data_IF_122244905286
#
_entry.id   IF_122244905286
#
_cell.length_a   1.000
_cell.length_b   1.000
_cell.length_c   1.000
_cell.angle_alpha   90.00
_cell.angle_beta   90.00
_cell.angle_gamma   90.00
#
_symmetry.space_group_name_H-M   'P 1'
#
loop_
_entity.id
_entity.type
_entity.pdbx_description
1 polymer ?
#
# COMPACT_ATOMS: atom_id res chain seq x y z
N UNK A 1 -23.86 13.47 -4.63
CA UNK A 1 -22.63 12.09 -4.80
C UNK A 1 -23.04 11.87 -3.53
N UNK A 2 -23.73 10.57 -3.36
CA UNK A 2 -23.99 9.85 -1.88
C UNK A 2 -22.99 9.47 -1.18
N UNK A 3 -22.98 9.44 -0.05
CA UNK A 3 -22.26 9.22 1.48
C UNK A 3 -21.75 7.78 1.37
N UNK A 4 -20.64 7.41 0.51
CA UNK A 4 -20.24 6.31 0.34
C UNK A 4 -19.62 6.23 2.33
N UNK A 5 -19.58 7.02 3.34
CA UNK A 5 -18.90 7.20 4.43
C UNK A 5 -18.89 6.22 5.44
N UNK A 6 -20.38 5.63 5.18
CA UNK A 6 -20.91 4.84 6.79
C UNK A 6 -20.65 3.47 6.76
N UNK A 7 -19.52 3.00 6.23
CA UNK A 7 -19.30 1.54 6.67
C UNK A 7 -17.60 1.30 6.12
N UNK A 8 -16.80 1.38 6.87
CA UNK A 8 -15.43 0.75 6.78
C UNK A 8 -15.75 -0.72 7.02
N UNK A 9 -15.16 -1.58 5.83
CA UNK A 9 -15.25 -2.85 5.57
C UNK A 9 -14.44 -3.74 6.28
N UNK A 10 -13.34 -2.91 6.44
CA UNK A 10 -12.17 -3.09 7.61
C UNK A 10 -12.61 -3.49 9.02
N UNK A 11 -13.23 -2.58 9.49
CA UNK A 11 -13.83 -2.35 11.00
C UNK A 11 -14.92 -3.23 10.76
N UNK A 12 -15.93 -3.33 9.84
CA UNK A 12 -17.14 -4.42 9.86
C UNK A 12 -16.38 -5.94 9.79
N UNK A 13 -15.38 -6.33 8.88
CA UNK A 13 -14.95 -7.73 9.30
C UNK A 13 -13.81 -8.04 10.62
N UNK A 14 -13.76 -6.70 10.75
CA UNK A 14 -12.59 -7.03 12.00
C UNK A 14 -13.65 -7.45 13.65
N UNK A 15 -14.87 -6.22 13.83
CA UNK A 15 -16.16 -7.03 14.94
C UNK A 15 -16.35 -8.39 14.27
N UNK A 16 -16.90 -9.05 12.84
CA UNK A 16 -17.36 -10.37 12.77
C UNK A 16 -16.35 -11.21 12.52
N UNK A 17 -14.83 -11.06 13.31
CA UNK A 17 -13.94 -12.03 12.98
C UNK A 17 -14.39 -13.47 13.60
N UNK A 18 -14.41 -13.14 14.93
CA UNK A 18 -14.51 -13.87 16.16
C UNK A 18 -16.19 -15.19 15.78
N UNK A 19 -17.34 -14.34 14.65
CA UNK A 19 -18.18 -15.11 14.15
C UNK A 19 -17.62 -16.19 12.79
N UNK A 20 -16.90 -15.36 11.97
CA UNK A 20 -16.47 -15.95 10.98
C UNK A 20 -15.43 -15.61 10.91
N UNK A 21 -14.54 -16.53 11.62
CA UNK A 21 -12.72 -16.36 11.37
C UNK A 21 -12.18 -16.37 10.08
N UNK A 22 -13.01 -17.85 9.26
CA UNK A 22 -12.40 -18.23 7.72
C UNK A 22 -12.45 -16.97 6.66
N UNK A 23 -13.93 -16.05 7.08
CA UNK A 23 -13.93 -15.38 5.69
C UNK A 23 -13.55 -14.03 6.28
N UNK A 24 -13.40 -13.49 7.80
CA UNK A 24 -12.64 -12.77 7.73
C UNK A 24 -11.13 -12.23 7.75
N UNK A 25 -10.22 -13.50 7.79
CA UNK A 25 -9.40 -13.55 6.85
C UNK A 25 -9.16 -13.08 5.43
N UNK A 26 -9.98 -14.32 4.94
CA UNK A 26 -10.20 -13.78 3.08
C UNK A 26 -10.26 -11.98 2.86
N UNK A 27 -10.95 -11.81 3.85
CA UNK A 27 -11.89 -10.49 4.10
C UNK A 27 -10.63 -9.06 4.03
N UNK A 28 -9.43 -9.48 5.05
CA UNK A 28 -8.95 -8.97 5.36
C UNK A 28 -7.57 -8.70 4.33
N UNK A 29 -7.53 -9.99 3.14
CA UNK A 29 -6.37 -9.70 2.61
C UNK A 29 -6.68 -9.14 0.94
N UNK A 30 -8.26 -9.44 1.02
CA UNK A 30 -8.64 -8.72 -0.25
C UNK A 30 -9.05 -7.14 -0.09
N UNK A 31 -9.51 -6.69 1.04
CA UNK A 31 -9.47 -5.35 1.12
C UNK A 31 -8.35 -4.54 1.35
N UNK A 32 -7.06 -5.04 1.82
CA UNK A 32 -5.60 -4.71 1.90
C UNK A 32 -5.15 -4.82 0.68
N UNK A 33 -5.55 -5.06 -0.12
CA UNK A 33 -5.05 -4.93 -1.62
C UNK A 33 -5.58 -3.83 -2.50
N UNK A 34 -4.92 -2.41 -2.66
CA UNK A 34 -5.01 -1.47 -3.12
C UNK A 34 -5.76 -1.96 -4.89
N UNK A 35 -6.99 -0.63 -4.82
CA UNK A 35 -7.67 -1.44 -6.22
C UNK A 35 -7.36 -1.32 -7.36
N UNK A 36 -6.19 -0.42 -7.23
CA UNK A 36 -5.26 -0.07 -8.62
C UNK A 36 -3.73 -0.49 -8.13
N UNK A 37 -3.16 -0.16 -9.63
CA UNK A 37 -1.79 -0.37 -9.78
C UNK A 37 -1.07 1.24 -9.65
N UNK A 38 -1.88 2.60 -9.44
CA UNK A 38 -0.94 3.38 -9.13
C UNK A 38 -0.34 3.96 -8.01
N UNK A 39 -0.42 3.29 -6.80
CA UNK A 39 0.32 3.33 -5.99
C UNK A 39 1.72 2.79 -5.96
N UNK A 40 1.60 1.53 -6.81
CA UNK A 40 2.94 0.91 -7.12
C UNK A 40 3.67 1.98 -8.63
N UNK A 41 2.55 2.16 -9.13
CA UNK A 41 3.32 2.65 -10.38
C UNK A 41 4.24 4.17 -10.14
N UNK A 42 2.99 4.99 -9.11
CA UNK A 42 3.67 6.09 -8.29
C UNK A 42 5.03 5.83 -7.67
N UNK A 43 5.36 4.55 -6.71
CA UNK A 43 6.46 4.38 -6.18
C UNK A 43 8.16 3.95 -7.64
N UNK A 44 7.12 3.61 -8.27
CA UNK A 44 7.91 3.04 -9.38
C UNK A 44 8.75 4.40 -10.27
N UNK A 45 8.20 4.96 -10.43
CA UNK A 45 8.28 6.84 -10.88
C UNK A 45 9.19 7.21 -9.84
N UNK A 46 8.90 7.06 -8.78
CA UNK A 46 9.59 8.01 -7.45
C UNK A 46 10.84 7.61 -7.60
N UNK A 47 11.42 6.04 -7.25
CA UNK A 47 12.22 5.26 -7.31
C UNK A 47 13.04 5.44 -8.84
N UNK A 48 12.94 5.70 -9.84
CA UNK A 48 12.94 5.98 -11.40
C UNK A 48 13.76 7.47 -11.41
N UNK A 49 12.76 8.70 -10.43
CA UNK A 49 13.15 9.42 -10.64
C UNK A 49 14.75 9.86 -10.01
N UNK A 50 14.67 8.66 -8.27
CA UNK A 50 15.92 9.23 -7.63
C UNK A 50 16.99 8.20 -8.59
N UNK A 51 16.71 7.52 -9.03
CA UNK A 51 17.91 6.19 -9.68
C UNK A 51 18.30 7.06 -11.08
N UNK A 52 17.87 8.46 -11.74
CA UNK A 52 17.85 9.38 -12.84
C UNK A 52 19.45 9.57 -12.39
N UNK A 53 20.40 9.39 -13.37
CA UNK A 53 21.84 9.91 -13.06
C UNK A 53 22.13 10.96 -12.97
N UNK A 54 21.53 12.39 -13.07
CA UNK A 54 22.01 13.83 -12.89
C UNK A 54 22.04 14.27 -11.46
N UNK A 55 22.11 13.14 -10.27
CA UNK A 55 22.72 13.93 -9.68
C UNK A 55 22.90 12.57 -8.11
N UNK A 56 22.77 11.30 -8.39
CA UNK A 56 23.30 10.40 -7.17
C UNK A 56 23.63 9.14 -8.08
N UNK A 57 25.13 9.22 -7.27
CA UNK A 57 25.93 7.81 -7.71
C UNK A 57 25.04 6.74 -6.27
N UNK A 58 24.04 6.82 -5.63
CA UNK A 58 23.24 5.72 -5.32
C UNK A 58 23.46 4.07 -5.96
N UNK A 59 24.16 3.07 -5.38
CA UNK A 59 23.81 2.03 -5.88
C UNK A 59 22.19 1.58 -5.69
N UNK A 60 21.94 0.69 -6.55
CA UNK A 60 20.33 0.15 -6.91
C UNK A 60 20.05 -0.28 -5.10
N UNK A 61 20.95 -0.68 -4.69
CA UNK A 61 20.55 -1.12 -3.21
C UNK A 61 20.38 -0.03 -1.74
N UNK A 62 21.22 0.99 -2.23
CA UNK A 62 21.05 2.42 -1.32
C UNK A 62 19.88 2.68 -1.71
N UNK A 63 19.36 2.50 -2.82
CA UNK A 63 18.32 3.70 -3.57
C UNK A 63 16.90 3.00 -2.77
N UNK A 64 16.92 1.63 -3.18
CA UNK A 64 15.81 0.41 -2.74
C UNK A 64 15.51 1.37 -0.96
N UNK A 65 16.57 1.00 0.05
CA UNK A 65 16.83 1.27 1.35
C UNK A 65 16.16 2.77 1.30
N UNK A 66 16.38 3.79 0.53
CA UNK A 66 16.14 5.29 1.20
C UNK A 66 14.31 4.91 0.37
N UNK A 67 14.04 4.69 0.00
CA UNK A 67 12.88 4.54 -0.70
C UNK A 67 11.89 3.77 0.18
N UNK A 68 12.18 3.01 0.84
CA UNK A 68 12.14 2.02 1.74
C UNK A 68 11.56 2.84 2.84
N UNK A 69 12.68 3.73 3.45
CA UNK A 69 12.89 4.66 4.69
C UNK A 69 11.70 5.26 4.63
N UNK A 70 11.63 6.12 3.33
CA UNK A 70 10.89 7.30 3.20
C UNK A 70 9.34 6.60 3.34
N UNK A 71 9.19 5.47 2.89
CA UNK A 71 7.59 4.88 2.67
C UNK A 71 7.22 4.36 4.26
N UNK A 72 8.29 4.28 5.45
CA UNK A 72 7.73 4.35 6.70
C UNK A 72 8.14 4.89 7.90
N UNK A 73 8.83 6.24 7.51
CA UNK A 73 8.82 7.57 8.28
C UNK A 73 7.45 8.56 7.74
#
# INVERSE_FOLDING_TARGET
FIDCQFMNPTIFWKEHAIDLPLLSRMARCYLSAPATSVQSESAFSISAHYGRKERSRLTPENLAMSVFLKDKL
#
